data_IF_633487837333
#
_entry.id   IF_633487837333
#
_cell.length_a   1.000
_cell.length_b   1.000
_cell.length_c   1.000
_cell.angle_alpha   90.00
_cell.angle_beta   90.00
_cell.angle_gamma   90.00
#
_symmetry.space_group_name_H-M   'P 1'
#
loop_
_entity.id
_entity.type
_entity.pdbx_description
1 polymer ?
#
# COMPACT_ATOMS: atom_id res chain seq x y z
N UNK A 1 9.10 -15.37 -22.22
CA UNK A 1 9.79 -14.66 -21.33
C UNK A 1 8.90 -14.19 -20.29
N UNK A 2 9.03 -15.07 -19.30
CA UNK A 2 7.95 -14.58 -17.86
C UNK A 2 8.83 -13.11 -17.46
N UNK A 3 8.82 -12.17 -17.75
CA UNK A 3 8.67 -10.72 -16.79
C UNK A 3 8.52 -10.94 -15.48
N UNK A 4 9.47 -11.15 -14.63
CA UNK A 4 9.33 -11.03 -13.45
C UNK A 4 9.15 -9.66 -13.04
N UNK A 5 7.94 -9.55 -12.63
CA UNK A 5 7.10 -8.13 -12.11
C UNK A 5 8.25 -7.92 -10.92
N UNK A 6 9.01 -7.01 -10.06
CA UNK A 6 9.68 -6.54 -8.88
C UNK A 6 8.95 -5.37 -8.62
N UNK A 7 7.97 -5.80 -7.65
CA UNK A 7 7.46 -4.51 -6.84
C UNK A 7 9.05 -3.63 -6.08
N UNK A 8 8.97 -2.19 -6.27
CA UNK A 8 9.79 -1.32 -5.29
C UNK A 8 9.71 -1.94 -4.08
N UNK A 9 11.03 -1.85 -3.45
CA UNK A 9 11.25 -2.74 -2.05
C UNK A 9 10.38 -1.11 -1.19
N UNK A 10 10.62 -0.11 -1.27
CA UNK A 10 10.70 1.24 -0.87
C UNK A 10 8.72 1.24 -1.02
N UNK A 11 7.86 0.43 -1.35
CA UNK A 11 6.32 1.06 -1.76
C UNK A 11 5.42 -0.22 -0.60
N UNK A 12 6.48 -0.89 -0.39
CA UNK A 12 5.75 -1.95 0.78
C UNK A 12 6.18 -1.64 2.14
N UNK A 13 6.80 -0.31 2.65
CA UNK A 13 6.80 -0.03 3.59
C UNK A 13 5.46 0.74 4.02
N UNK A 14 4.44 1.52 3.14
CA UNK A 14 3.32 2.15 3.20
C UNK A 14 1.69 1.08 3.54
N UNK A 15 2.12 0.30 3.40
CA UNK A 15 1.03 -0.65 3.41
C UNK A 15 0.50 -1.07 5.13
N UNK A 16 1.94 -1.03 5.80
CA UNK A 16 1.40 -1.38 7.41
C UNK A 16 0.84 0.14 7.91
N UNK A 17 0.61 1.50 7.25
CA UNK A 17 0.61 2.68 7.60
C UNK A 17 -0.83 3.14 7.45
N UNK A 18 -1.74 2.38 6.13
CA UNK A 18 -3.19 2.76 6.25
C UNK A 18 -3.84 1.88 6.43
N UNK A 19 -3.48 0.96 7.22
CA UNK A 19 -4.89 0.15 8.29
C UNK A 19 -4.80 1.04 9.27
N UNK A 20 -4.21 1.89 9.68
CA UNK A 20 -4.39 2.80 10.82
C UNK A 20 -5.51 4.23 10.68
N UNK A 21 -5.74 4.87 9.34
CA UNK A 21 -6.34 6.05 9.06
C UNK A 21 -7.85 5.56 8.99
N UNK A 22 -8.74 4.80 9.44
CA UNK A 22 -10.10 4.41 9.63
C UNK A 22 -10.66 4.48 11.21
N UNK A 23 -9.52 4.89 11.79
CA UNK A 23 -9.75 5.22 13.38
C UNK A 23 -9.60 6.57 13.73
N UNK A 24 -10.20 7.62 13.53
CA UNK A 24 -10.28 9.02 14.18
C UNK A 24 -11.88 9.22 14.30
N UNK A 25 -12.58 8.97 15.22
CA UNK A 25 -13.36 9.75 15.93
C UNK A 25 -13.42 9.27 17.43
N UNK A 26 -13.07 10.22 18.22
CA UNK A 26 -13.74 10.36 19.40
C UNK A 26 -12.77 9.83 20.55
N UNK A 27 -12.00 9.58 20.92
CA UNK A 27 -11.85 9.76 22.58
C UNK A 27 -10.61 10.22 23.13
N UNK A 28 -11.09 11.59 24.60
CA UNK A 28 -10.15 12.40 25.14
C UNK A 28 -9.77 11.34 25.80
N UNK A 29 -8.76 11.54 25.91
CA UNK A 29 -8.25 11.15 27.91
C UNK A 29 -7.12 9.93 28.21
N UNK A 30 -6.04 9.85 28.70
CA UNK A 30 -5.22 9.84 29.82
C UNK A 30 -3.87 9.32 29.66
N UNK A 31 -3.16 9.58 29.95
CA UNK A 31 -1.66 9.82 30.37
C UNK A 31 -1.01 8.29 30.96
N UNK A 32 -0.09 6.91 30.89
CA UNK A 32 0.58 6.37 31.40
C UNK A 32 1.58 5.81 30.95
N UNK A 33 2.90 5.94 31.70
CA UNK A 33 4.10 5.73 31.16
C UNK A 33 4.87 4.53 31.23
N UNK A 34 5.82 4.46 30.15
CA UNK A 34 6.61 3.11 30.30
C UNK A 34 6.70 1.91 29.39
N UNK A 35 7.66 1.80 28.36
CA UNK A 35 7.83 0.58 27.26
C UNK A 35 8.27 1.33 26.66
N UNK A 36 9.81 1.21 26.53
CA UNK A 36 10.70 1.15 25.50
C UNK A 36 11.03 0.26 24.60
N UNK A 37 10.66 0.37 23.31
CA UNK A 37 10.50 -0.44 22.26
C UNK A 37 10.38 0.71 21.16
N UNK A 38 11.76 0.93 20.37
CA UNK A 38 11.53 1.46 19.09
C UNK A 38 10.99 1.00 17.86
N UNK A 39 10.04 1.47 18.15
CA UNK A 39 9.16 1.25 16.77
C UNK A 39 9.70 2.30 16.37
N UNK A 40 10.63 2.32 14.65
CA UNK A 40 11.05 2.90 14.15
C UNK A 40 10.03 3.77 13.03
N UNK A 41 8.90 4.54 14.06
CA UNK A 41 7.97 5.23 13.37
C UNK A 41 8.33 5.94 12.28
N UNK A 42 7.63 5.71 10.92
CA UNK A 42 7.77 6.80 10.19
C UNK A 42 7.02 7.62 10.65
N UNK A 43 7.62 8.87 10.86
CA UNK A 43 6.97 10.12 11.00
C UNK A 43 6.47 10.46 9.89
N UNK A 44 5.25 10.68 9.05
CA UNK A 44 4.37 11.47 8.31
C UNK A 44 4.71 12.65 8.52
N UNK A 45 5.79 12.67 7.40
CA UNK A 45 6.20 14.15 7.11
C UNK A 45 4.36 15.01 6.49
N UNK A 46 4.37 15.99 7.23
CA UNK A 46 3.10 16.85 6.47
C UNK A 46 3.17 17.05 5.06
N UNK A 47 2.13 17.32 4.23
CA UNK A 47 2.17 17.28 3.17
C UNK A 47 2.58 18.89 2.30
N UNK A 48 3.06 19.64 3.11
CA UNK A 48 3.14 21.24 2.69
C UNK A 48 5.12 20.74 2.52
N UNK A 49 5.79 19.80 2.16
CA UNK A 49 6.98 19.10 1.72
C UNK A 49 7.18 18.69 0.28
N UNK A 50 6.03 18.09 -0.26
CA UNK A 50 6.23 17.96 -1.42
C UNK A 50 6.29 18.85 -2.52
N UNK A 51 7.31 18.75 -3.35
CA UNK A 51 7.56 19.34 -4.31
C UNK A 51 6.80 19.78 -5.64
N UNK A 52 6.49 20.90 -5.91
CA UNK A 52 6.18 21.59 -6.95
C UNK A 52 5.87 20.18 -8.35
N UNK A 53 6.98 20.12 -8.28
CA UNK A 53 7.34 19.16 -9.56
C UNK A 53 6.63 18.16 -9.50
N UNK A 54 6.16 17.12 -8.50
CA UNK A 54 5.53 15.96 -7.94
C UNK A 54 4.23 16.22 -8.44
N UNK A 55 4.02 17.46 -7.81
CA UNK A 55 2.40 17.41 -7.53
C UNK A 55 1.72 17.94 -8.72
N UNK A 56 2.85 18.81 -9.97
CA UNK A 56 2.62 18.89 -11.55
C UNK A 56 2.26 17.70 -11.82
N UNK A 57 3.41 16.92 -12.06
CA UNK A 57 3.30 15.34 -12.32
C UNK A 57 2.43 14.87 -11.94
N UNK A 58 1.47 14.71 -10.97
CA UNK A 58 0.58 14.26 -10.62
C UNK A 58 -0.94 14.75 -10.92
N UNK A 59 -1.10 15.83 -11.18
CA UNK A 59 -1.91 17.07 -11.88
C UNK A 59 -1.72 16.47 -13.31
N UNK A 60 -0.55 15.90 -14.39
CA UNK A 60 -0.64 15.67 -15.39
C UNK A 60 -1.08 14.56 -16.16
N UNK A 61 -1.07 13.17 -15.14
CA UNK A 61 -1.30 12.00 -14.99
C UNK A 61 -2.42 11.70 -14.81
N UNK A 62 -3.25 12.14 -13.61
CA UNK A 62 -4.18 12.09 -13.11
C UNK A 62 -5.58 13.44 -12.91
N UNK A 63 -5.31 13.95 -13.51
CA UNK A 63 -6.44 15.64 -13.75
C UNK A 63 -6.25 15.97 -12.26
N UNK A 64 -7.45 16.70 -12.06
CA UNK A 64 -8.45 17.52 -10.68
C UNK A 64 -8.33 16.43 -9.95
N UNK A 65 -7.97 15.80 -8.71
CA UNK A 65 -8.64 15.08 -7.85
C UNK A 65 -9.01 15.36 -6.91
N UNK A 66 -9.95 15.27 -6.28
CA UNK A 66 -10.30 16.05 -4.52
C UNK A 66 -9.90 15.46 -3.67
N UNK A 67 -9.79 15.85 -2.51
CA UNK A 67 -8.86 15.36 -1.03
C UNK A 67 -7.67 14.25 -1.26
N UNK A 68 -6.50 15.04 -1.79
CA UNK A 68 -5.41 13.93 -2.17
C UNK A 68 -5.07 14.44 -0.26
N UNK A 69 -4.08 13.53 0.09
CA UNK A 69 -3.11 13.00 1.12
C UNK A 69 -2.09 13.10 0.86
N UNK A 70 -0.74 13.53 0.89
CA UNK A 70 0.37 13.24 0.68
C UNK A 70 1.17 12.51 1.65
N UNK A 71 1.85 12.16 1.48
CA UNK A 71 2.88 11.22 2.70
C UNK A 71 4.34 11.10 1.85
N UNK A 72 5.40 11.18 2.74
CA UNK A 72 6.72 11.51 2.31
C UNK A 72 7.14 10.24 2.92
N UNK A 73 7.82 9.11 2.08
CA UNK A 73 9.07 8.28 2.77
C UNK A 73 10.23 8.65 2.34
N UNK A 74 11.29 8.18 2.57
CA UNK A 74 12.67 7.92 2.10
C UNK A 74 13.15 8.37 0.57
N UNK A 75 11.92 7.23 -0.35
CA UNK A 75 12.64 6.81 -1.68
C UNK A 75 11.35 7.66 -2.72
N UNK A 76 9.86 7.64 -2.11
CA UNK A 76 9.07 8.33 -2.72
C UNK A 76 7.79 9.42 -2.29
N UNK A 77 7.01 10.22 -2.81
CA UNK A 77 6.72 11.23 -2.41
C UNK A 77 4.86 10.53 -2.71
N UNK A 78 3.90 10.25 -2.05
CA UNK A 78 2.55 9.46 -2.29
C UNK A 78 1.37 10.22 -2.18
N UNK A 79 0.71 10.28 -2.90
CA UNK A 79 -0.74 10.47 -3.24
C UNK A 79 -1.51 9.77 -2.72
N UNK A 80 -2.86 9.90 -1.51
CA UNK A 80 -3.57 8.94 -1.46
C UNK A 80 -4.49 9.78 -2.00
N UNK A 81 -5.80 9.33 -2.51
CA UNK A 81 -6.75 9.80 -2.85
C UNK A 81 -8.09 8.36 -3.43
N UNK A 82 -9.08 8.98 -3.51
CA UNK A 82 -10.04 8.35 -3.97
C UNK A 82 -10.27 8.19 -5.55
N UNK A 83 -10.82 7.37 -6.08
CA UNK A 83 -11.50 7.21 -7.62
C UNK A 83 -12.69 5.86 -7.91
N UNK A 84 -13.84 6.31 -8.03
CA UNK A 84 -14.94 5.87 -8.12
C UNK A 84 -14.70 5.14 -6.92
N UNK A 85 -14.82 5.76 -5.87
CA UNK A 85 -14.71 4.70 -4.52
C UNK A 85 -13.43 3.95 -4.03
N UNK A 86 -13.03 3.54 -4.73
CA UNK A 86 -11.80 2.75 -4.57
C UNK A 86 -10.46 3.99 -3.87
N UNK A 87 -9.56 3.70 -3.03
CA UNK A 87 -8.72 4.16 -2.59
C UNK A 87 -7.38 3.53 -3.37
N UNK A 88 -6.72 4.63 -3.48
CA UNK A 88 -5.49 4.87 -4.39
C UNK A 88 -4.53 5.20 -3.76
N UNK A 89 -3.36 4.50 -4.03
CA UNK A 89 -1.57 5.29 -4.11
C UNK A 89 -1.33 5.57 -5.12
N UNK A 90 -0.59 6.89 -5.56
CA UNK A 90 0.05 6.83 -5.90
C UNK A 90 1.55 7.00 -6.01
N UNK A 91 2.64 6.57 -6.31
CA UNK A 91 4.20 6.69 -5.89
C UNK A 91 4.97 7.07 -6.92
N UNK A 92 5.59 8.52 -6.51
CA UNK A 92 6.23 9.07 -7.47
C UNK A 92 7.80 9.52 -6.60
N UNK A 93 8.91 9.54 -7.39
CA UNK A 93 10.31 9.54 -7.32
C UNK A 93 9.92 11.04 -7.03
N UNK A 94 11.50 11.21 -5.99
CA UNK A 94 11.65 12.94 -5.46
C UNK A 94 11.44 13.71 -6.45
N UNK A 95 12.28 13.10 -7.86
CA UNK A 95 12.03 13.70 -9.25
C UNK A 95 10.99 14.53 -9.94
N UNK A 96 9.17 13.36 -9.52
CA UNK A 96 8.35 13.61 -10.06
C UNK A 96 8.15 13.15 -10.91
N UNK A 97 9.22 11.19 -11.16
CA UNK A 97 8.51 10.43 -12.21
C UNK A 97 7.23 9.28 -11.59
N UNK A 98 6.16 8.92 -11.82
CA UNK A 98 5.46 7.82 -11.38
C UNK A 98 5.86 6.62 -11.69
N UNK A 99 6.21 6.28 -10.61
CA UNK A 99 6.73 4.79 -10.60
C UNK A 99 5.87 3.66 -10.59
N UNK A 100 4.25 3.94 -9.65
CA UNK A 100 3.00 3.22 -10.00
C UNK A 100 2.37 3.69 -9.68
N UNK A 101 1.28 2.29 -9.07
CA UNK A 101 -0.01 2.76 -8.31
C UNK A 101 -0.64 1.89 -7.39
N UNK A 102 -1.04 1.68 -6.83
CA UNK A 102 -2.17 0.65 -5.88
C UNK A 102 -3.74 0.65 -5.82
N UNK A 103 -4.31 -0.17 -6.02
CA UNK A 103 -5.41 0.27 -5.51
C UNK A 103 -5.90 -0.80 -4.23
N UNK A 104 -6.44 -0.27 -3.55
CA UNK A 104 -7.17 -0.99 -2.15
C UNK A 104 -8.44 -2.24 -3.19
N UNK A 105 -8.49 -3.57 -2.28
CA UNK A 105 -9.52 -4.41 -3.00
C UNK A 105 -9.84 -5.02 -1.42
N UNK A 106 -11.35 -5.62 -1.88
CA UNK A 106 -11.73 -6.82 -1.04
C UNK A 106 -11.36 -7.91 -0.90
N UNK A 107 -11.31 -8.34 -0.05
CA UNK A 107 -11.06 -10.30 -0.14
C UNK A 107 -11.88 -10.53 -1.50
N UNK A 108 -12.72 -10.48 -1.65
CA UNK A 108 -13.96 -11.15 -2.35
C UNK A 108 -13.38 -10.82 -3.69
N UNK A 109 -12.60 -9.73 -3.88
CA UNK A 109 -12.03 -9.83 -5.33
C UNK A 109 -10.89 -10.32 -5.96
N UNK A 110 -9.91 -11.07 -4.90
CA UNK A 110 -9.67 -11.96 -5.25
C UNK A 110 -9.86 -13.09 -6.21
N UNK A 111 -9.24 -13.73 -6.79
CA UNK A 111 -9.84 -14.80 -7.99
C UNK A 111 -10.23 -16.11 -6.55
N UNK A 112 -11.25 -16.90 -6.66
CA UNK A 112 -11.57 -17.94 -5.44
C UNK A 112 -10.85 -19.27 -5.24
N UNK A 113 -10.00 -19.38 -6.13
CA UNK A 113 -8.17 -20.42 -5.91
C UNK A 113 -7.50 -19.47 -4.93
N UNK A 114 -7.36 -18.27 -5.10
CA UNK A 114 -5.98 -17.86 -3.96
C UNK A 114 -6.78 -17.51 -2.81
N UNK A 115 -7.85 -17.10 -2.26
CA UNK A 115 -8.72 -17.00 -1.68
C UNK A 115 -8.50 -18.66 -0.69
N UNK A 116 -8.94 -19.77 -1.02
CA UNK A 116 -9.03 -21.51 -0.77
C UNK A 116 -7.51 -21.69 -0.45
N UNK A 117 -6.18 -21.00 -1.35
CA UNK A 117 -5.00 -21.25 -0.88
C UNK A 117 -4.73 -20.20 0.10
N UNK A 118 -4.38 -19.23 0.16
CA UNK A 118 -4.58 -18.44 1.14
C UNK A 118 -4.65 -18.67 2.57
N UNK A 119 -6.10 -19.00 2.93
CA UNK A 119 -6.89 -19.88 4.15
C UNK A 119 -6.23 -21.34 4.52
N UNK A 120 -5.68 -22.18 3.47
CA UNK A 120 -5.05 -23.15 3.50
C UNK A 120 -3.96 -23.23 4.25
N UNK A 121 -3.13 -22.39 3.37
CA UNK A 121 -1.67 -21.93 3.65
C UNK A 121 -1.24 -21.00 4.62
N UNK A 122 -1.90 -20.03 4.98
CA UNK A 122 -1.78 -19.04 5.68
C UNK A 122 -2.71 -19.16 7.15
N UNK A 123 -3.80 -20.38 7.49
CA UNK A 123 -4.22 -20.26 8.57
C UNK A 123 -4.45 -19.94 9.59
N UNK A 124 -3.15 -19.12 10.09
CA UNK A 124 -2.64 -18.92 11.32
C UNK A 124 -2.34 -17.30 11.32
N UNK A 125 -2.62 -16.45 10.47
CA UNK A 125 -2.27 -15.36 9.64
C UNK A 125 -3.96 -14.48 9.59
N UNK A 126 -3.61 -13.08 9.84
CA UNK A 126 -4.49 -12.22 9.61
C UNK A 126 -5.15 -11.56 8.62
N UNK A 127 -5.45 -11.31 7.73
CA UNK A 127 -5.90 -10.55 6.43
C UNK A 127 -5.73 -8.96 7.02
N UNK A 128 -4.62 -8.21 6.54
CA UNK A 128 -4.52 -6.70 6.89
C UNK A 128 -5.42 -6.35 6.15
N UNK A 129 -4.87 -5.94 4.29
CA UNK A 129 -4.47 -5.69 3.37
C UNK A 129 -4.72 -6.53 1.88
N UNK A 130 -5.67 -6.36 0.84
CA UNK A 130 -5.78 -6.43 -0.03
C UNK A 130 -5.54 -5.51 -1.22
N UNK A 131 -4.30 -5.54 -2.31
CA UNK A 131 -4.48 -4.42 -3.34
C UNK A 131 -3.93 -4.96 -4.21
N UNK A 132 -4.06 -4.05 -5.89
CA UNK A 132 -3.59 -4.53 -7.05
C UNK A 132 -2.60 -3.54 -6.99
N UNK A 133 -1.40 -3.91 -7.40
CA UNK A 133 -0.10 -2.74 -7.89
C UNK A 133 0.01 -2.65 -9.48
N UNK A 134 0.05 -1.58 -9.57
CA UNK A 134 0.06 -1.34 -11.14
C UNK A 134 1.38 -0.93 -11.56
N UNK A 135 2.57 -1.24 -11.88
CA UNK A 135 3.82 -0.43 -12.17
C UNK A 135 3.01 1.10 -13.50
N UNK A 136 4.78 1.34 -13.48
CA UNK A 136 4.86 2.59 -14.51
C UNK A 136 4.03 2.44 -15.82
N UNK A 137 3.86 1.20 -16.63
CA UNK A 137 3.50 0.59 -17.65
C UNK A 137 1.79 0.23 -17.44
N UNK A 138 1.08 0.96 -18.08
CA UNK A 138 -0.65 0.81 -17.31
C UNK A 138 -0.73 -0.55 -18.16
N UNK A 139 0.11 -0.89 -19.50
CA UNK A 139 -0.41 -2.14 -19.95
C UNK A 139 -0.12 -3.40 -19.60
N UNK A 140 0.15 -3.42 -18.33
CA UNK A 140 0.45 -4.68 -17.34
C UNK A 140 -0.75 -4.77 -16.46
N UNK A 141 -1.61 -6.13 -16.95
CA UNK A 141 -2.02 -6.82 -15.98
C UNK A 141 -1.88 -6.60 -14.77
N UNK A 142 -2.85 -5.95 -13.59
CA UNK A 142 -1.93 -5.50 -12.15
C UNK A 142 -1.72 -6.85 -11.38
N UNK A 143 -0.43 -6.95 -10.77
CA UNK A 143 -0.81 -8.28 -9.94
C UNK A 143 -1.66 -7.68 -8.49
N UNK A 144 -2.19 -8.51 -8.14
CA UNK A 144 -2.82 -8.75 -6.25
C UNK A 144 -1.60 -9.26 -5.35
N UNK A 145 -1.81 -8.14 -4.27
CA UNK A 145 -0.72 -8.68 -2.88
C UNK A 145 -1.36 -8.28 -2.11
N UNK A 146 -1.46 -9.47 -1.02
CA UNK A 146 -2.07 -9.59 0.12
C UNK A 146 -0.96 -9.28 1.30
N UNK A 147 -1.11 -8.80 2.38
CA UNK A 147 -0.69 -8.56 3.06
C UNK A 147 -1.12 -9.05 4.59
N UNK A 148 -0.59 -9.65 4.98
CA UNK A 148 -1.30 -11.35 6.12
C UNK A 148 -0.13 -10.58 7.19
N UNK A 149 -0.71 -10.68 8.62
CA UNK A 149 0.05 -10.67 9.51
C UNK A 149 0.08 -11.40 10.69
N UNK A 150 0.59 -11.84 11.84
CA UNK A 150 0.55 -13.17 12.94
C UNK A 150 2.01 -12.36 13.83
N UNK A 151 1.37 -12.26 14.98
CA UNK A 151 2.34 -12.36 16.28
C UNK A 151 3.95 -11.03 15.89
N UNK A 152 3.23 -10.14 15.57
CA UNK A 152 3.98 -8.75 15.27
C UNK A 152 4.78 -8.72 13.99
N UNK A 153 4.47 -9.83 12.88
CA UNK A 153 5.61 -9.88 11.91
C UNK A 153 4.33 -9.89 10.75
N UNK A 154 4.53 -9.19 9.74
CA UNK A 154 3.84 -9.25 8.55
C UNK A 154 4.69 -9.34 7.12
N UNK A 155 3.90 -10.33 6.63
CA UNK A 155 4.36 -11.04 5.11
C UNK A 155 3.34 -10.29 4.18
N UNK A 156 4.13 -9.99 2.95
CA UNK A 156 3.24 -9.94 1.99
C UNK A 156 3.47 -11.01 0.98
N UNK A 157 1.89 -11.43 0.41
CA UNK A 157 1.85 -13.09 -0.72
C UNK A 157 1.57 -12.00 -2.00
N UNK A 158 2.10 -12.65 -2.94
CA UNK A 158 2.05 -12.27 -4.29
C UNK A 158 0.78 -13.15 -4.63
N UNK A 159 0.07 -13.02 -5.66
CA UNK A 159 -1.14 -14.01 -6.35
C UNK A 159 -1.46 -13.58 -7.83
N UNK A 160 -1.33 -14.72 -8.35
CA UNK A 160 -1.45 -14.22 -9.84
C UNK A 160 -2.73 -14.49 -10.58
N UNK A 161 -3.09 -13.98 -11.44
CA UNK A 161 -4.48 -14.46 -12.55
C UNK A 161 -5.23 -15.96 -12.03
N UNK A 162 -3.84 -16.75 -12.03
CA UNK A 162 -4.66 -18.15 -12.06
C UNK A 162 -5.17 -18.59 -10.38
N UNK A 163 -4.67 -17.56 -9.07
CA UNK A 163 -4.87 -17.55 -8.33
C UNK A 163 -3.72 -18.74 -7.26
N UNK A 164 -2.82 -18.46 -8.16
CA UNK A 164 -1.57 -19.10 -7.49
C UNK A 164 -1.14 -17.96 -6.43
N UNK A 165 -0.60 -18.46 -5.04
CA UNK A 165 0.25 -17.56 -4.30
C UNK A 165 1.68 -17.50 -4.00
N UNK A 166 2.42 -16.97 -3.84
CA UNK A 166 4.20 -16.84 -3.46
C UNK A 166 3.94 -16.03 -3.00
N UNK A 167 4.87 -16.59 -1.33
CA UNK A 167 5.95 -15.15 -0.58
C UNK A 167 6.30 -14.27 -1.28
N UNK A 168 5.97 -13.24 -1.37
CA UNK A 168 6.72 -11.93 -1.63
C UNK A 168 8.24 -11.64 -1.27
N UNK A 169 7.52 -11.06 0.00
CA UNK A 169 8.56 -10.71 1.21
C UNK A 169 7.64 -10.83 2.44
N UNK A 170 8.64 -10.81 3.67
CA UNK A 170 8.87 -10.57 4.82
C UNK A 170 9.14 -9.41 5.15
N UNK A 171 7.92 -8.63 5.64
CA UNK A 171 8.28 -7.12 6.44
C UNK A 171 8.69 -6.82 7.63
#
# INVERSE_FOLDING_TARGET
>A
MKKSFILPVSILAIFSLSAMLSQTANASGTTSENGNMEAKTIVAKNADNVSQAVKNSFHAEFGAQSNIHWNQTENFDVASYDVEGESVNAFFTKEGSLEGRTFLKKWTDLPFQAQVNLVQRYKDYEVESVFVYYGKSLNNNGNFFVSLSKDNRTILVQVNEKGNTTLYKKL
#
